data_IF_145592179459
#
_entry.id   IF_145592179459
#
_cell.length_a   1.000
_cell.length_b   1.000
_cell.length_c   1.000
_cell.angle_alpha   90.00
_cell.angle_beta   90.00
_cell.angle_gamma   90.00
#
_symmetry.space_group_name_H-M   'P 1'
#
loop_
_entity.id
_entity.type
_entity.pdbx_description
1 polymer ?
#
# COMPACT_ATOMS: atom_id res chain seq x y z
N UNK A 1 1.47 18.51 8.95
CA UNK A 1 2.64 17.26 9.80
C UNK A 1 3.46 16.78 9.05
N UNK A 2 4.84 16.62 9.11
CA UNK A 2 5.61 15.92 7.52
C UNK A 2 4.81 14.19 7.51
N UNK A 3 4.96 14.20 6.42
CA UNK A 3 4.70 12.48 5.77
C UNK A 3 5.69 12.10 4.88
N UNK A 4 5.71 10.64 5.23
CA UNK A 4 6.35 9.52 4.86
C UNK A 4 6.39 8.58 3.63
N UNK A 5 6.08 8.31 2.62
CA UNK A 5 5.81 7.03 2.54
C UNK A 5 6.96 5.61 2.29
N UNK A 6 6.51 4.48 2.70
CA UNK A 6 7.03 3.13 2.82
C UNK A 6 6.36 2.31 2.29
N UNK A 7 6.97 1.48 0.95
CA UNK A 7 7.30 0.61 0.42
C UNK A 7 7.31 -0.71 1.17
N UNK A 8 6.95 -1.79 1.45
CA UNK A 8 6.65 -3.03 2.30
C UNK A 8 6.53 -4.23 1.34
N UNK A 9 7.46 -5.00 1.09
CA UNK A 9 7.12 -5.85 0.14
C UNK A 9 6.75 -6.93 0.85
N UNK A 10 5.56 -7.90 0.85
CA UNK A 10 5.65 -9.18 1.76
C UNK A 10 6.87 -10.19 0.96
N UNK A 11 7.06 -11.19 2.24
CA UNK A 11 8.44 -11.64 1.89
C UNK A 11 7.64 -13.53 0.97
N UNK A 12 6.05 -14.22 1.88
CA UNK A 12 5.86 -14.97 1.28
C UNK A 12 4.21 -14.65 1.44
N UNK A 13 3.44 -15.77 1.21
CA UNK A 13 2.12 -15.65 1.22
C UNK A 13 0.93 -15.20 2.40
N UNK A 14 1.77 -16.04 3.27
CA UNK A 14 1.20 -15.72 4.79
C UNK A 14 1.05 -14.38 5.34
N UNK A 15 1.57 -13.01 5.11
CA UNK A 15 1.47 -12.12 4.69
C UNK A 15 2.42 -11.18 6.37
N UNK A 16 2.73 -12.56 7.12
CA UNK A 16 3.44 -12.30 8.22
C UNK A 16 4.74 -11.05 8.21
N UNK A 17 5.43 -11.63 6.96
CA UNK A 17 6.74 -10.63 6.86
C UNK A 17 7.04 -10.24 6.14
N UNK A 18 7.98 -8.76 6.28
CA UNK A 18 7.57 -7.69 4.95
C UNK A 18 9.56 -7.32 5.01
N UNK A 19 9.42 -6.71 4.07
CA UNK A 19 10.62 -6.17 4.06
C UNK A 19 10.59 -4.83 3.10
N UNK A 20 11.86 -3.83 3.45
CA UNK A 20 11.37 -2.28 2.96
C UNK A 20 11.80 -2.13 1.64
N UNK A 21 11.87 -1.87 0.50
CA UNK A 21 12.22 -2.39 -0.79
C UNK A 21 12.65 -0.96 -0.87
N UNK A 22 12.69 0.38 -0.50
CA UNK A 22 12.90 1.60 -1.38
C UNK A 22 13.01 2.14 0.36
N UNK A 23 13.88 3.24 0.79
CA UNK A 23 13.96 4.29 1.32
C UNK A 23 12.47 5.42 1.40
N UNK A 24 12.37 5.77 2.63
CA UNK A 24 11.02 6.60 3.02
C UNK A 24 11.24 7.97 2.57
N UNK A 25 10.17 7.89 1.20
CA UNK A 25 9.83 9.16 0.71
C UNK A 25 8.94 10.00 1.19
N UNK A 26 9.55 11.60 1.31
CA UNK A 26 8.74 12.39 2.02
C UNK A 26 7.88 13.17 0.39
N UNK A 27 6.35 12.82 1.31
CA UNK A 27 5.42 13.01 0.43
C UNK A 27 4.82 14.36 0.96
N UNK A 28 4.10 15.45 0.20
CA UNK A 28 3.19 16.25 0.78
C UNK A 28 1.71 16.21 0.65
N UNK A 29 0.87 14.95 -0.24
CA UNK A 29 -0.31 14.29 -0.12
C UNK A 29 -0.34 12.80 -0.11
N UNK A 30 -1.22 12.61 0.34
CA UNK A 30 -1.43 10.97 0.64
C UNK A 30 -2.16 10.56 -0.77
N UNK A 31 -1.49 9.99 -1.41
CA UNK A 31 -2.04 9.62 -2.96
C UNK A 31 -3.04 8.17 -2.72
N UNK A 32 -4.14 8.05 -3.21
CA UNK A 32 -4.68 7.21 -3.15
C UNK A 32 -4.01 5.58 -3.82
N UNK A 33 -3.82 4.92 -2.37
CA UNK A 33 -3.30 3.77 -2.67
C UNK A 33 -4.14 1.86 -2.86
N UNK A 34 -4.95 1.79 -3.82
CA UNK A 34 -6.11 1.17 -3.79
C UNK A 34 -5.69 -0.31 -4.06
N UNK A 35 -6.24 -1.25 -2.79
CA UNK A 35 -5.77 -3.20 -3.53
C UNK A 35 -5.62 -3.62 -4.79
N UNK A 36 -4.73 -4.46 -5.47
CA UNK A 36 -4.95 -4.71 -6.82
C UNK A 36 -4.60 -3.67 -7.60
N UNK A 37 -4.65 -2.55 -7.32
CA UNK A 37 -3.69 -1.70 -8.17
C UNK A 37 -2.03 -1.67 -8.21
N UNK A 38 -1.12 -1.88 -9.69
CA UNK A 38 -0.54 -1.63 -9.86
C UNK A 38 0.41 -0.36 -9.71
N UNK A 39 1.84 -0.51 -9.08
CA UNK A 39 2.80 0.06 -8.97
C UNK A 39 4.30 0.20 -9.59
N UNK A 40 5.21 0.76 -9.78
CA UNK A 40 6.27 0.22 -10.11
C UNK A 40 7.02 1.28 -9.34
N UNK A 41 8.58 0.57 -8.20
CA UNK A 41 9.13 0.93 -7.60
C UNK A 41 10.41 0.39 -8.25
N UNK A 42 11.54 1.41 -8.03
CA UNK A 42 12.37 1.26 -8.14
C UNK A 42 13.67 2.59 -8.04
N UNK A 43 14.77 2.48 -8.12
CA UNK A 43 15.98 3.69 -7.56
C UNK A 43 16.01 4.49 -9.06
N UNK A 44 16.56 5.78 -7.96
CA UNK A 44 16.67 6.74 -9.16
C UNK A 44 17.70 6.25 -10.09
N UNK A 45 18.66 5.73 -10.18
CA UNK A 45 20.02 5.29 -11.20
C UNK A 45 19.51 4.60 -12.35
N UNK A 46 17.93 3.61 -12.23
CA UNK A 46 17.72 3.11 -13.09
C UNK A 46 16.48 3.57 -14.03
N UNK A 47 16.01 3.44 -15.09
CA UNK A 47 14.36 4.11 -16.02
C UNK A 47 13.77 3.70 -15.48
N UNK A 48 12.64 4.04 -15.31
CA UNK A 48 11.22 3.74 -14.95
C UNK A 48 10.97 2.91 -15.56
N UNK A 49 10.77 2.51 -16.92
CA UNK A 49 10.83 1.46 -17.75
C UNK A 49 11.25 0.45 -17.48
N UNK A 50 12.12 0.14 -16.69
CA UNK A 50 12.41 -0.96 -16.05
C UNK A 50 12.35 -1.59 -14.70
N UNK A 51 12.02 -0.19 -13.79
CA UNK A 51 11.11 -0.83 -12.93
C UNK A 51 10.49 -2.39 -12.07
N UNK A 52 10.72 -3.43 -11.37
CA UNK A 52 9.60 -3.76 -10.84
C UNK A 52 8.59 -3.48 -11.00
N UNK A 53 7.59 -4.30 -11.69
CA UNK A 53 6.07 -3.66 -10.87
C UNK A 53 5.71 -5.03 -9.87
N UNK A 54 4.76 -4.01 -8.70
CA UNK A 54 4.35 -4.69 -7.55
C UNK A 54 2.36 -4.30 -7.63
N UNK A 55 1.95 -4.99 -7.42
CA UNK A 55 0.31 -5.00 -6.98
C UNK A 55 0.49 -4.64 -4.90
N UNK A 56 -0.75 -3.93 -4.98
CA UNK A 56 -1.16 -3.08 -3.69
C UNK A 56 -1.68 -4.53 -3.28
N UNK A 57 -1.09 -4.88 -2.28
CA UNK A 57 -1.66 -6.35 -1.49
C UNK A 57 -2.67 -6.36 -0.31
N UNK A 58 -2.48 -5.12 0.26
CA UNK A 58 -3.12 -4.79 1.65
C UNK A 58 -3.63 -3.23 1.20
N UNK A 59 -4.52 -3.46 2.53
CA UNK A 59 -5.17 -1.62 2.97
C UNK A 59 -3.71 -1.04 3.73
N UNK A 60 -3.27 0.14 3.16
CA UNK A 60 -2.91 1.23 3.07
C UNK A 60 -2.90 1.14 4.94
N UNK A 61 -1.40 1.35 5.51
CA UNK A 61 -1.41 1.28 6.97
C UNK A 61 -0.64 3.25 7.21
N UNK A 62 -1.39 3.61 8.20
CA UNK A 62 -0.69 4.76 8.69
C UNK A 62 -0.37 4.84 10.37
N UNK A 63 1.08 5.13 10.39
CA UNK A 63 0.98 5.01 11.61
C UNK A 63 2.06 6.49 11.64
N UNK A 64 2.19 6.74 13.30
CA UNK A 64 2.91 7.93 13.95
C UNK A 64 4.74 7.69 13.81
N UNK A 65 5.51 7.86 13.38
CA UNK A 65 6.98 8.03 13.72
C UNK A 65 7.58 9.10 14.34
N UNK A 66 9.16 9.98 14.58
CA UNK A 66 9.91 10.48 14.98
C UNK A 66 10.23 10.87 13.32
N UNK A 67 9.93 12.54 12.99
CA UNK A 67 10.47 13.23 12.05
C UNK A 67 12.31 12.50 11.82
N UNK A 68 12.31 12.03 10.93
CA UNK A 68 14.05 11.87 10.77
C UNK A 68 15.08 13.15 10.66
N UNK A 69 13.98 14.40 10.05
CA UNK A 69 14.70 15.67 9.90
C UNK A 69 14.61 16.64 10.92
N UNK A 70 13.79 16.40 12.14
CA UNK A 70 13.51 17.22 13.16
C UNK A 70 13.37 16.08 14.42
N UNK A 71 14.48 16.31 15.52
CA UNK A 71 14.43 15.54 16.02
C UNK A 71 13.17 15.92 17.75
N UNK A 72 12.51 14.98 18.09
CA UNK A 72 11.36 15.42 18.89
C UNK A 72 9.70 15.64 18.05
N UNK A 73 10.27 15.87 16.63
CA UNK A 73 8.82 16.19 16.26
C UNK A 73 8.52 14.62 15.36
N UNK A 74 7.20 14.51 15.66
CA UNK A 74 6.22 13.90 15.09
C UNK A 74 6.06 13.85 13.80
N UNK A 75 5.95 13.05 12.57
CA UNK A 75 5.49 12.97 11.64
C UNK A 75 5.16 11.70 11.05
N UNK A 76 3.63 11.35 10.16
CA UNK A 76 3.25 10.06 9.98
C UNK A 76 4.19 9.32 8.96
N UNK A 77 3.53 8.32 8.91
CA UNK A 77 4.20 7.21 7.73
C UNK A 77 3.18 6.40 7.41
N UNK A 78 3.41 6.72 5.97
CA UNK A 78 2.01 5.78 5.22
C UNK A 78 2.67 4.76 4.68
N UNK A 79 2.54 3.63 5.41
CA UNK A 79 2.78 2.24 4.95
C UNK A 79 2.21 1.43 3.63
N UNK A 80 2.84 1.23 2.40
CA UNK A 80 1.74 0.30 1.55
C UNK A 80 2.57 -1.19 1.26
N UNK A 81 1.77 -1.87 1.45
CA UNK A 81 2.05 -3.34 1.45
C UNK A 81 1.82 -4.28 -0.26
N UNK A 82 2.89 -4.65 -0.94
CA UNK A 82 3.48 -4.82 -1.85
C UNK A 82 3.87 -6.23 -2.04
N UNK A 83 3.10 -7.02 -3.29
CA UNK A 83 3.35 -7.98 -3.80
C UNK A 83 3.85 -7.51 -4.98
N UNK A 84 4.90 -8.61 -5.64
CA UNK A 84 5.54 -8.89 -6.98
C UNK A 84 4.78 -9.22 -7.72
N UNK A 85 4.74 -8.96 -9.14
CA UNK A 85 3.62 -9.24 -10.04
C UNK A 85 3.99 -10.86 -10.27
N UNK A 86 4.77 -11.11 -10.23
CA UNK A 86 5.19 -12.79 -10.43
C UNK A 86 4.56 -13.72 -9.42
N UNK A 87 4.13 -12.91 -8.48
CA UNK A 87 3.91 -14.15 -7.21
C UNK A 87 2.60 -13.41 -6.57
N UNK A 88 1.74 -13.31 -7.73
CA UNK A 88 0.54 -12.21 -6.90
C UNK A 88 -0.94 -13.47 -6.97
N UNK A 89 -0.75 -13.93 -7.99
CA UNK A 89 -1.61 -15.44 -8.08
C UNK A 89 -1.40 -16.38 -6.62
N UNK A 90 -0.49 -16.28 -6.02
CA UNK A 90 0.19 -17.44 -4.75
C UNK A 90 -0.39 -16.61 -3.83
N UNK A 91 -1.08 -15.54 -3.93
CA UNK A 91 -1.54 -14.85 -2.75
C UNK A 91 -3.43 -14.69 -2.79
N UNK A 92 -3.58 -15.28 -1.42
CA UNK A 92 -4.89 -14.75 -1.04
C UNK A 92 -5.57 -13.55 -1.06
N UNK A 93 -7.12 -13.09 -1.46
CA UNK A 93 -7.60 -11.46 -0.75
C UNK A 93 -7.41 -11.71 0.75
N UNK A 94 -6.99 -10.53 1.31
CA UNK A 94 -6.93 -10.01 2.80
C UNK A 94 -8.55 -10.02 3.07
N UNK A 95 -9.13 -11.18 4.15
CA UNK A 95 -10.14 -10.50 4.32
C UNK A 95 -11.19 -9.33 4.82
N UNK A 96 -9.89 -8.22 4.79
CA UNK A 96 -10.47 -6.84 5.15
C UNK A 96 -10.60 -6.12 3.83
N UNK A 97 -10.11 -7.05 2.59
CA UNK A 97 -10.69 -6.52 1.52
C UNK A 97 -12.02 -7.12 1.02
N UNK A 98 -11.94 -8.43 1.20
CA UNK A 98 -13.27 -9.25 1.38
C UNK A 98 -14.22 -8.64 2.20
N UNK A 99 -14.07 -8.13 3.64
CA UNK A 99 -15.15 -7.62 4.30
C UNK A 99 -15.75 -6.14 3.12
N UNK A 100 -14.78 -5.69 3.13
CA UNK A 100 -15.09 -4.35 2.13
C UNK A 100 -16.00 -4.33 0.89
N UNK A 101 -15.58 -5.13 -0.05
CA UNK A 101 -15.76 -5.50 -1.25
C UNK A 101 -17.47 -5.96 -0.94
N UNK A 102 -17.85 -7.05 0.49
CA UNK A 102 -18.76 -7.34 0.34
C UNK A 102 -20.00 -6.10 1.28
N UNK A 103 -19.83 -5.04 1.79
CA UNK A 103 -19.96 -4.17 2.06
C UNK A 103 -20.76 -3.22 1.24
N UNK A 104 -19.76 -2.98 -0.08
CA UNK A 104 -19.73 -1.86 -1.13
C UNK A 104 -21.08 -2.81 -1.83
N UNK A 105 -21.54 -4.00 -2.48
CA UNK A 105 -22.17 -4.91 -2.87
C UNK A 105 -23.39 -4.58 -2.33
N UNK A 106 -23.71 -4.41 -0.55
CA UNK A 106 -24.53 -4.01 -0.09
C UNK A 106 -25.09 -2.54 -0.34
N UNK A 107 -24.39 -1.67 0.04
CA UNK A 107 -24.71 -0.33 -0.34
C UNK A 107 -25.52 0.01 -1.63
N UNK A 108 -24.71 -0.80 -2.34
CA UNK A 108 -25.32 -0.06 -3.63
C UNK A 108 -26.46 -1.03 -4.30
N UNK A 109 -26.75 -1.84 -3.71
CA UNK A 109 -28.29 -2.87 -3.48
C UNK A 109 -29.13 -2.23 -3.10
N UNK A 110 -29.00 -1.40 -2.03
CA UNK A 110 -29.57 -0.69 -1.20
C UNK A 110 -30.35 0.43 -1.80
N UNK A 111 -29.45 1.13 -3.00
CA UNK A 111 -29.40 2.40 -3.72
C UNK A 111 -30.42 1.84 -4.83
N UNK A 112 -30.12 0.57 -5.34
CA UNK A 112 -30.98 0.48 -6.29
C UNK A 112 -32.55 -0.24 -5.87
N UNK A 113 -32.70 -0.47 -4.73
CA UNK A 113 -33.86 -0.94 -4.23
C UNK A 113 -34.56 0.51 -3.88
N UNK A 114 -34.80 1.40 -4.21
CA UNK A 114 -35.18 3.01 -3.32
C UNK A 114 -35.34 3.73 -4.40
N UNK A 115 -35.08 3.21 -5.62
CA UNK A 115 -35.91 3.67 -6.88
C UNK A 115 -36.73 2.78 -7.34
#
# INVERSE_FOLDING_TARGET
>A
MQQYLRFQRYDDPSRQITTQIHPDISIDEVHGFAYASPIKVGDDDTPVEDWPIYFIGNIPQISEMEDPNIPGRKALLLEVFLIRQEEWELFMIPESIHYIQEMEKLVDRKSLSLN
#
